data_IF_665660134306
#
_entry.id   IF_665660134306
#
_cell.length_a   1.000
_cell.length_b   1.000
_cell.length_c   1.000
_cell.angle_alpha   90.00
_cell.angle_beta   90.00
_cell.angle_gamma   90.00
#
_symmetry.space_group_name_H-M   'P 1'
#
loop_
_entity.id
_entity.type
_entity.pdbx_description
1 polymer ?
#
# COMPACT_ATOMS: atom_id res chain seq x y z
N UNK A 1 -28.52 65.30 -35.66
CA UNK A 1 -28.53 64.23 -35.23
C UNK A 1 -27.25 64.10 -34.35
N UNK A 2 -26.74 63.52 -33.35
CA UNK A 2 -25.52 63.87 -32.24
C UNK A 2 -25.65 62.02 -32.04
N UNK A 3 -24.73 61.49 -32.49
CA UNK A 3 -24.70 60.23 -32.19
C UNK A 3 -24.37 60.10 -30.27
N UNK A 4 -24.68 58.90 -29.80
CA UNK A 4 -24.89 59.05 -28.44
C UNK A 4 -23.82 57.56 -28.40
N UNK A 5 -22.53 57.46 -27.85
CA UNK A 5 -21.56 56.60 -27.65
C UNK A 5 -21.60 55.76 -26.67
N UNK A 6 -21.83 54.41 -26.68
CA UNK A 6 -21.92 53.86 -25.47
C UNK A 6 -20.63 53.40 -25.12
N UNK A 7 -20.63 53.50 -23.81
CA UNK A 7 -19.21 52.94 -22.71
C UNK A 7 -19.41 51.66 -22.77
N UNK A 8 -18.94 50.34 -23.52
CA UNK A 8 -19.24 48.74 -22.95
C UNK A 8 -17.69 49.00 -22.01
N UNK A 9 -18.36 48.77 -19.92
CA UNK A 9 -17.13 48.65 -19.03
C UNK A 9 -16.94 46.53 -19.49
N UNK A 10 -15.39 46.73 -19.52
CA UNK A 10 -14.99 45.57 -19.91
C UNK A 10 -14.37 45.31 -18.55
N UNK A 11 -15.16 44.56 -17.39
CA UNK A 11 -14.36 43.85 -16.35
C UNK A 11 -13.43 42.76 -16.97
N UNK A 12 -11.90 42.73 -16.41
CA UNK A 12 -11.02 42.51 -16.66
C UNK A 12 -10.97 41.51 -15.02
N UNK A 13 -11.34 39.97 -15.64
CA UNK A 13 -11.19 39.22 -14.33
C UNK A 13 -9.40 38.83 -14.81
N UNK A 14 -8.68 39.36 -13.38
CA UNK A 14 -7.80 38.64 -13.73
C UNK A 14 -7.82 36.97 -12.93
N UNK A 15 -6.88 36.05 -13.50
CA UNK A 15 -6.43 34.56 -13.20
C UNK A 15 -5.92 34.68 -11.82
N UNK A 16 -6.67 34.06 -10.63
CA UNK A 16 -6.06 34.29 -9.68
C UNK A 16 -5.21 33.11 -9.92
N UNK A 17 -3.29 33.60 -9.58
CA UNK A 17 -2.13 32.83 -9.60
C UNK A 17 -2.09 31.46 -8.42
N UNK A 18 -2.64 30.56 -8.98
CA UNK A 18 -2.49 29.33 -7.95
C UNK A 18 -1.32 29.14 -7.92
N UNK A 19 -0.45 29.58 -6.67
CA UNK A 19 0.86 29.62 -5.73
C UNK A 19 0.67 28.16 -5.71
N UNK A 20 1.18 27.62 -6.69
CA UNK A 20 1.89 26.20 -6.46
C UNK A 20 2.60 25.72 -5.17
N UNK A 21 2.63 25.53 -4.14
CA UNK A 21 2.92 25.32 -3.38
C UNK A 21 4.23 23.81 -3.33
N UNK A 22 5.44 24.10 -3.77
CA UNK A 22 6.51 23.10 -4.05
C UNK A 22 6.32 21.76 -3.01
N UNK A 23 5.92 20.64 -3.46
CA UNK A 23 5.88 19.68 -2.82
C UNK A 23 7.51 19.39 -2.20
N UNK A 24 7.57 18.98 -0.91
CA UNK A 24 8.85 18.69 -0.26
C UNK A 24 9.18 18.06 -0.58
N UNK A 25 10.21 17.84 -1.57
CA UNK A 25 11.09 16.87 -2.39
C UNK A 25 11.60 15.71 -1.09
N UNK A 26 11.41 14.43 -1.24
CA UNK A 26 11.70 13.25 -0.31
C UNK A 26 13.26 13.88 -0.32
N UNK A 27 13.75 13.55 1.03
CA UNK A 27 15.69 13.60 1.78
C UNK A 27 15.70 12.31 1.41
N UNK A 28 16.53 12.02 0.23
CA UNK A 28 17.55 10.86 0.36
C UNK A 28 18.52 10.57 0.77
N UNK A 29 18.71 10.98 2.20
CA UNK A 29 19.72 10.71 3.35
C UNK A 29 19.15 10.54 4.28
N UNK A 30 17.75 10.37 4.47
CA UNK A 30 17.21 10.46 5.77
C UNK A 30 16.30 8.87 5.06
N UNK A 31 16.20 8.21 6.25
CA UNK A 31 16.09 7.19 6.26
C UNK A 31 14.35 7.07 6.05
N UNK A 32 13.36 6.05 5.89
CA UNK A 32 12.37 5.70 5.33
C UNK A 32 11.11 7.08 5.91
N UNK A 33 11.53 7.09 7.40
CA UNK A 33 10.22 7.85 8.50
C UNK A 33 11.01 8.86 8.47
N UNK A 34 11.78 10.05 7.65
CA UNK A 34 12.23 10.94 7.29
C UNK A 34 11.40 11.78 6.54
N UNK A 35 11.12 11.04 4.81
CA UNK A 35 9.92 11.26 4.37
C UNK A 35 8.93 11.10 4.18
N UNK A 36 8.18 10.12 4.86
CA UNK A 36 6.95 9.32 4.76
C UNK A 36 6.56 9.39 6.07
N UNK A 37 4.96 9.66 6.37
CA UNK A 37 4.46 9.22 7.85
C UNK A 37 4.34 8.29 7.69
N UNK A 38 5.46 7.52 8.90
CA UNK A 38 5.24 5.93 9.05
C UNK A 38 4.35 5.87 10.57
N UNK A 39 3.44 6.95 10.95
CA UNK A 39 3.17 6.70 12.63
C UNK A 39 2.24 5.61 12.42
N UNK A 40 0.99 5.85 11.30
CA UNK A 40 0.48 4.56 10.81
C UNK A 40 0.87 3.51 10.21
N UNK A 41 2.22 2.98 10.81
CA UNK A 41 2.49 1.41 10.20
C UNK A 41 3.69 0.83 11.37
N UNK A 42 3.37 -0.21 11.32
CA UNK A 42 4.37 -1.19 12.35
C UNK A 42 4.98 -1.83 10.86
N UNK A 43 6.02 -2.03 10.71
CA UNK A 43 6.50 -2.88 9.46
C UNK A 43 7.02 -4.31 9.95
N UNK A 44 6.83 -5.73 9.20
CA UNK A 44 7.22 -6.69 9.38
C UNK A 44 8.50 -6.93 8.29
N UNK A 45 9.68 -7.86 9.14
CA UNK A 45 10.27 -8.03 7.96
C UNK A 45 10.68 -9.70 8.38
N UNK A 46 11.21 -10.09 7.07
CA UNK A 46 11.84 -11.41 6.50
C UNK A 46 12.55 -12.17 7.12
N UNK A 47 13.01 -11.55 8.89
CA UNK A 47 14.33 -11.57 9.86
C UNK A 47 13.16 -11.85 10.97
N UNK A 48 13.94 -12.62 11.75
CA UNK A 48 13.40 -13.06 13.68
C UNK A 48 13.21 -14.80 13.62
N UNK A 49 12.85 -14.55 14.61
CA UNK A 49 13.42 -16.41 15.74
C UNK A 49 11.97 -17.11 14.61
N UNK A 50 12.63 -18.39 14.85
CA UNK A 50 11.55 -19.62 14.21
C UNK A 50 9.92 -19.17 14.92
N UNK A 51 9.43 -19.53 13.59
CA UNK A 51 7.73 -19.37 13.93
C UNK A 51 7.24 -17.92 14.60
N UNK A 52 7.78 -17.46 14.27
CA UNK A 52 7.58 -15.61 13.90
C UNK A 52 8.65 -14.50 13.03
N UNK A 53 8.08 -13.51 12.84
CA UNK A 53 9.03 -12.30 11.94
C UNK A 53 9.01 -11.39 12.98
N UNK A 54 10.32 -10.28 12.88
CA UNK A 54 10.62 -9.39 13.30
C UNK A 54 9.20 -8.12 12.80
N UNK A 55 9.08 -7.44 14.15
CA UNK A 55 8.58 -6.50 14.39
C UNK A 55 8.97 -4.81 14.48
N UNK A 56 9.18 -4.37 13.79
CA UNK A 56 9.87 -2.67 13.58
C UNK A 56 8.47 -2.28 14.46
N UNK A 57 8.69 -1.31 15.26
CA UNK A 57 7.47 -0.57 15.62
C UNK A 57 7.10 0.97 14.98
N UNK A 58 5.94 1.14 14.91
CA UNK A 58 5.44 2.70 14.66
C UNK A 58 6.71 4.01 14.95
N UNK A 59 6.91 3.72 16.06
CA UNK A 59 7.77 4.86 17.04
C UNK A 59 9.55 4.48 16.69
N UNK A 60 9.89 3.51 16.24
CA UNK A 60 11.35 3.16 15.68
C UNK A 60 11.17 3.42 14.38
N UNK A 61 10.38 3.53 13.78
CA UNK A 61 10.00 3.70 11.86
C UNK A 61 10.41 5.42 11.95
N UNK A 62 9.77 6.17 12.69
CA UNK A 62 9.82 7.61 12.34
C UNK A 62 10.77 8.59 11.98
N UNK A 63 11.14 9.52 11.45
CA UNK A 63 12.33 10.65 11.45
C UNK A 63 13.28 10.39 10.46
N UNK A 64 13.80 11.20 10.63
CA UNK A 64 15.41 10.64 9.44
C UNK A 64 16.05 9.78 10.03
N UNK A 65 16.40 9.87 11.35
CA UNK A 65 17.35 8.65 11.34
C UNK A 65 16.78 7.32 11.87
N UNK A 66 14.90 6.98 11.53
CA UNK A 66 14.24 5.84 11.84
C UNK A 66 14.96 4.65 11.62
N UNK A 67 14.27 3.89 11.75
CA UNK A 67 14.85 2.25 11.39
C UNK A 67 14.95 1.92 9.47
N UNK A 68 16.03 1.47 9.07
CA UNK A 68 16.28 0.97 7.93
C UNK A 68 17.25 -0.05 7.74
N UNK A 69 17.28 -1.08 6.92
CA UNK A 69 17.94 -1.90 6.87
C UNK A 69 18.38 -2.56 4.69
N UNK A 70 18.25 -4.01 5.03
CA UNK A 70 18.78 -4.44 3.38
C UNK A 70 17.28 -4.70 3.13
N UNK A 71 16.20 -4.86 3.50
CA UNK A 71 14.98 -5.08 2.83
C UNK A 71 14.44 -3.67 3.25
N UNK A 72 14.27 -2.61 3.74
CA UNK A 72 13.51 -1.77 4.23
C UNK A 72 14.47 -0.30 4.09
N UNK A 73 14.35 0.54 3.20
CA UNK A 73 15.64 1.43 2.98
C UNK A 73 15.05 2.55 2.07
N UNK A 74 15.56 3.73 2.00
CA UNK A 74 15.55 5.18 1.39
C UNK A 74 16.31 4.56 0.36
N UNK A 75 15.42 4.68 -1.27
CA UNK A 75 16.00 4.78 -2.47
C UNK A 75 16.72 6.36 -2.74
N UNK A 76 18.12 6.16 -2.60
CA UNK A 76 19.26 7.35 -2.82
C UNK A 76 19.12 8.50 -3.96
N UNK A 77 17.92 8.14 -4.89
CA UNK A 77 17.62 9.04 -5.95
C UNK A 77 16.77 9.67 -6.31
N UNK A 78 15.74 9.29 -5.41
CA UNK A 78 14.16 9.32 -5.36
C UNK A 78 13.73 9.93 -3.57
N UNK A 79 14.14 9.30 -3.00
CA UNK A 79 14.15 9.42 -1.37
C UNK A 79 13.11 8.25 -1.10
N UNK A 80 12.42 7.38 -1.99
CA UNK A 80 11.51 6.45 -2.01
C UNK A 80 11.47 5.37 -1.03
N UNK A 81 10.41 4.89 -0.45
CA UNK A 81 10.92 3.73 0.43
C UNK A 81 10.72 2.08 -0.53
N UNK A 82 11.63 1.81 -0.37
CA UNK A 82 12.21 0.53 -1.07
C UNK A 82 11.67 -1.00 -0.26
N UNK A 83 11.34 -1.80 -0.26
CA UNK A 83 11.08 -2.76 0.25
C UNK A 83 11.41 -4.04 -0.47
N UNK A 84 12.49 -4.92 0.07
CA UNK A 84 12.63 -6.15 -0.70
C UNK A 84 12.06 -6.88 0.48
N UNK A 85 11.93 -8.16 -0.50
CA UNK A 85 11.47 -9.73 0.04
C UNK A 85 12.34 -11.06 -0.49
N UNK A 86 12.97 -11.69 0.57
CA UNK A 86 13.23 -13.18 -0.21
C UNK A 86 12.42 -14.24 -0.82
N UNK A 87 12.52 -14.64 -1.69
CA UNK A 87 11.79 -15.67 -1.96
C UNK A 87 11.43 -16.98 -1.23
N UNK A 88 11.09 -18.04 -1.36
CA UNK A 88 10.63 -18.78 -0.87
C UNK A 88 11.47 -19.88 0.42
N UNK A 89 10.42 -19.34 1.63
CA UNK A 89 11.32 -19.28 2.97
C UNK A 89 12.01 -20.87 3.29
N UNK A 90 11.38 -22.03 2.92
CA UNK A 90 12.65 -23.56 2.19
C UNK A 90 13.60 -23.00 1.75
N UNK A 91 13.77 -22.29 0.96
CA UNK A 91 15.25 -22.39 -0.28
C UNK A 91 16.08 -20.97 0.67
N UNK A 92 15.27 -20.07 0.87
CA UNK A 92 16.01 -18.70 1.50
C UNK A 92 16.01 -17.95 3.05
N UNK A 93 15.04 -19.20 3.63
CA UNK A 93 15.47 -19.91 5.30
C UNK A 93 15.19 -18.04 5.82
N UNK A 94 14.15 -17.64 5.45
CA UNK A 94 13.43 -16.06 5.67
C UNK A 94 12.52 -16.59 6.79
N UNK A 95 12.42 -15.96 7.61
CA UNK A 95 11.14 -16.30 8.80
C UNK A 95 10.07 -15.84 8.86
N UNK A 96 8.88 -16.32 9.03
CA UNK A 96 7.64 -16.34 8.70
C UNK A 96 6.57 -16.51 9.87
N UNK A 97 5.70 -16.09 10.09
CA UNK A 97 4.99 -16.43 11.49
C UNK A 97 4.14 -17.53 11.10
N UNK A 98 3.58 -18.43 12.37
CA UNK A 98 3.05 -19.15 12.11
C UNK A 98 1.93 -19.39 11.33
N UNK A 99 1.25 -18.27 10.76
CA UNK A 99 -0.09 -17.79 9.87
C UNK A 99 0.14 -18.07 8.65
N UNK A 100 1.62 -17.68 8.29
CA UNK A 100 1.87 -17.26 6.96
C UNK A 100 2.92 -18.15 6.08
N UNK A 101 3.15 -18.62 5.20
CA UNK A 101 3.75 -19.33 4.42
C UNK A 101 5.12 -18.39 3.51
N UNK A 102 4.43 -17.59 3.54
CA UNK A 102 5.63 -16.68 2.73
C UNK A 102 6.48 -15.50 3.45
N UNK A 103 7.59 -15.38 2.96
CA UNK A 103 8.30 -13.78 3.13
C UNK A 103 7.90 -12.37 3.26
N UNK A 104 8.06 -11.86 3.48
CA UNK A 104 7.73 -10.39 4.06
C UNK A 104 8.47 -9.05 4.20
N UNK A 105 8.61 -8.18 3.77
CA UNK A 105 9.13 -6.87 3.96
C UNK A 105 7.87 -5.51 3.56
N UNK A 106 6.67 -5.97 5.01
CA UNK A 106 5.25 -5.29 4.58
C UNK A 106 4.71 -4.67 5.61
N UNK A 107 4.19 -3.16 5.43
CA UNK A 107 3.92 -2.34 6.25
C UNK A 107 2.47 -2.93 6.89
N UNK A 108 2.17 -2.96 8.07
CA UNK A 108 0.87 -3.46 8.99
C UNK A 108 0.30 -2.24 9.58
N UNK A 109 -0.58 -1.86 9.47
CA UNK A 109 -1.36 -0.02 10.07
C UNK A 109 -1.62 -0.57 11.16
N UNK A 110 -1.15 0.33 11.89
CA UNK A 110 -1.38 0.93 13.14
C UNK A 110 -2.31 2.49 13.77
N UNK A 111 -2.78 2.26 14.54
CA UNK A 111 -3.41 3.74 15.43
C UNK A 111 -2.21 4.66 15.44
N UNK A 112 -2.34 5.64 14.38
CA UNK A 112 -0.95 6.63 14.88
C UNK A 112 -1.05 7.20 15.88
N UNK A 113 -1.72 7.61 16.61
CA UNK A 113 -1.72 8.23 18.45
C UNK A 113 -0.89 7.06 19.48
N UNK A 114 -1.93 6.05 18.82
CA UNK A 114 -1.28 4.95 20.07
C UNK A 114 -0.41 3.59 19.95
N UNK A 115 -0.02 4.06 18.72
CA UNK A 115 1.44 3.00 18.09
C UNK A 115 0.23 1.13 18.26
N UNK A 116 -1.11 1.12 18.69
CA UNK A 116 -1.88 -0.05 19.15
C UNK A 116 -2.30 -0.70 17.76
N UNK A 117 -2.33 -2.15 17.83
CA UNK A 117 -2.84 -2.29 16.12
C UNK A 117 -4.07 -1.74 15.75
N UNK A 118 -4.45 -1.55 14.56
CA UNK A 118 -5.64 -0.90 14.02
C UNK A 118 -6.78 -2.14 13.92
N UNK A 119 -7.86 -1.68 14.03
CA UNK A 119 -8.95 -2.64 13.61
C UNK A 119 -10.65 -1.61 13.52
N UNK A 120 -10.33 -1.71 12.35
CA UNK A 120 -11.23 0.12 12.20
C UNK A 120 -12.41 -1.04 11.23
N UNK A 121 -13.65 -0.35 11.84
CA UNK A 121 -15.04 -0.86 10.95
C UNK A 121 -15.24 -0.76 9.64
N UNK A 122 -15.58 -1.67 9.04
CA UNK A 122 -15.96 -1.21 6.96
C UNK A 122 -17.14 -0.37 6.90
N UNK A 123 -17.88 -0.43 8.22
CA UNK A 123 -19.11 0.68 8.25
C UNK A 123 -18.69 2.36 8.48
N UNK A 124 -17.58 2.28 8.50
CA UNK A 124 -16.73 3.91 8.15
C UNK A 124 -16.05 4.09 6.67
N UNK A 125 -15.80 4.93 6.47
CA UNK A 125 -14.86 5.43 5.54
C UNK A 125 -13.57 4.79 5.70
N UNK A 126 -12.67 4.43 4.84
CA UNK A 126 -11.50 3.52 5.36
C UNK A 126 -10.78 3.31 3.80
N UNK A 127 -9.47 4.33 3.52
CA UNK A 127 -8.89 4.08 2.18
C UNK A 127 -7.65 4.35 2.80
N UNK A 128 -6.91 3.66 1.82
CA UNK A 128 -5.41 3.53 1.31
C UNK A 128 -4.89 3.66 0.32
N UNK A 129 -4.22 4.90 0.06
CA UNK A 129 -3.32 5.38 -1.45
C UNK A 129 -2.12 5.11 -1.63
N UNK A 130 -1.84 4.39 -2.31
CA UNK A 130 0.10 4.10 -2.23
C UNK A 130 0.15 4.35 -3.68
N UNK A 131 1.27 4.54 -4.43
CA UNK A 131 1.82 5.72 -5.44
C UNK A 131 2.95 4.48 -5.53
N UNK A 132 3.16 3.49 -6.20
CA UNK A 132 4.27 2.16 -6.31
C UNK A 132 4.78 2.18 -7.83
N UNK A 133 6.01 1.61 -7.46
CA UNK A 133 6.77 0.76 -8.62
C UNK A 133 7.05 -0.48 -8.42
N UNK A 134 7.04 -1.72 -9.17
CA UNK A 134 6.84 -2.90 -8.76
C UNK A 134 8.65 -3.27 -9.89
N UNK A 135 9.54 -3.27 -9.41
CA UNK A 135 10.49 -3.41 -10.13
C UNK A 135 10.88 -5.06 -10.14
N UNK A 136 10.39 -5.75 -9.14
CA UNK A 136 10.69 -7.01 -9.61
C UNK A 136 9.87 -7.80 -9.14
N UNK A 137 9.08 -8.89 -9.59
CA UNK A 137 7.60 -9.58 -8.99
C UNK A 137 8.16 -11.02 -9.23
N UNK A 138 7.46 -11.73 -7.82
CA UNK A 138 7.53 -13.03 -7.87
C UNK A 138 7.03 -13.96 -8.32
N UNK A 139 7.32 -15.08 -8.40
CA UNK A 139 6.98 -16.50 -9.80
C UNK A 139 5.71 -17.28 -8.70
N UNK A 140 4.84 -15.98 -7.74
CA UNK A 140 3.57 -17.30 -7.27
C UNK A 140 2.62 -17.06 -8.47
N UNK A 141 1.09 -17.34 -7.99
CA UNK A 141 0.23 -17.80 -9.20
C UNK A 141 0.37 -16.98 -9.96
N UNK A 142 -0.32 -15.78 -8.81
CA UNK A 142 -0.53 -14.32 -9.12
C UNK A 142 0.58 -13.38 -8.87
N UNK A 143 1.72 -13.57 -8.56
CA UNK A 143 2.80 -12.54 -8.14
C UNK A 143 3.01 -12.22 -6.83
N UNK A 144 3.55 -10.96 -6.68
CA UNK A 144 3.46 -10.86 -5.53
C UNK A 144 2.66 -9.95 -4.86
N UNK A 145 2.02 -10.28 -3.62
CA UNK A 145 1.22 -9.05 -2.76
C UNK A 145 1.75 -7.99 -2.39
N UNK A 146 0.86 -6.94 -3.12
CA UNK A 146 1.61 -5.73 -2.97
C UNK A 146 0.67 -4.67 -1.77
N UNK A 147 -0.77 -5.60 -1.38
CA UNK A 147 -1.65 -4.67 -0.60
C UNK A 147 -2.79 -5.82 -0.11
N UNK A 148 -3.48 -5.33 1.21
CA UNK A 148 -4.48 -5.97 1.52
C UNK A 148 -5.24 -5.46 2.17
N UNK A 149 -6.80 -6.04 2.73
CA UNK A 149 -7.93 -5.77 3.52
C UNK A 149 -7.67 -6.79 4.24
N UNK A 150 -7.67 -6.87 5.17
CA UNK A 150 -6.92 -7.90 6.86
C UNK A 150 -8.12 -7.84 7.37
N UNK A 151 -8.89 -8.89 7.60
CA UNK A 151 -9.70 -9.16 8.77
C UNK A 151 -8.88 -9.60 9.93
N UNK A 152 -8.67 -8.67 11.13
CA UNK A 152 -8.32 -8.61 12.02
C UNK A 152 -8.55 -9.86 12.86
N UNK A 153 -10.26 -10.21 13.38
CA UNK A 153 -10.76 -11.52 14.54
C UNK A 153 -10.59 -12.48 13.92
N UNK A 154 -10.77 -12.75 12.61
CA UNK A 154 -10.54 -13.83 11.83
C UNK A 154 -9.12 -14.00 11.36
N UNK A 155 -8.46 -13.35 11.44
CA UNK A 155 -6.47 -13.37 11.20
C UNK A 155 -6.41 -14.13 9.94
N UNK A 156 -7.26 -13.13 8.93
CA UNK A 156 -7.51 -13.57 7.71
C UNK A 156 -7.15 -12.52 6.56
N UNK A 157 -7.20 -12.39 5.19
CA UNK A 157 -6.75 -11.36 4.71
C UNK A 157 -8.43 -11.57 3.63
N UNK A 158 -9.02 -10.50 4.34
CA UNK A 158 -10.41 -10.33 3.78
C UNK A 158 -10.26 -9.96 1.65
N UNK A 159 -9.19 -9.43 1.52
CA UNK A 159 -8.90 -8.99 -0.08
C UNK A 159 -7.14 -8.97 0.14
N UNK A 160 -6.45 -9.56 -1.13
CA UNK A 160 -4.79 -9.32 -1.30
C UNK A 160 -4.78 -8.91 -2.65
N UNK A 161 -4.48 -7.82 -3.13
CA UNK A 161 -3.72 -7.83 -4.09
C UNK A 161 -2.54 -7.79 -4.56
N UNK A 162 -2.32 -8.91 -5.75
CA UNK A 162 -1.01 -9.02 -6.77
C UNK A 162 -0.55 -8.39 -7.70
N UNK A 163 0.36 -8.42 -8.37
CA UNK A 163 0.96 -7.79 -9.15
C UNK A 163 2.03 -8.99 -9.85
N UNK A 164 1.82 -9.19 -10.88
CA UNK A 164 2.69 -10.22 -11.08
C UNK A 164 3.79 -9.80 -12.46
N UNK A 165 4.07 -10.83 -13.02
CA UNK A 165 6.05 -10.74 -13.81
C UNK A 165 5.30 -10.38 -15.13
N UNK A 166 4.23 -10.15 -15.60
CA UNK A 166 3.76 -9.81 -16.70
C UNK A 166 3.10 -8.14 -16.42
N UNK A 167 2.99 -7.56 -15.37
CA UNK A 167 2.13 -6.55 -15.12
C UNK A 167 0.61 -6.47 -14.31
N UNK A 168 -0.06 -7.84 -14.52
CA UNK A 168 -1.28 -7.93 -14.22
C UNK A 168 -1.77 -7.37 -12.96
N UNK A 169 -2.33 -7.07 -12.45
CA UNK A 169 -2.71 -6.58 -11.10
C UNK A 169 -4.13 -7.52 -10.89
N UNK A 170 -4.34 -8.03 -9.88
CA UNK A 170 -5.65 -9.04 -9.89
C UNK A 170 -5.68 -8.69 -8.00
N UNK A 171 -6.99 -8.91 -7.82
CA UNK A 171 -7.18 -9.09 -5.99
C UNK A 171 -7.99 -11.02 -5.96
N UNK A 172 -7.66 -11.06 -4.99
CA UNK A 172 -8.34 -12.20 -4.21
C UNK A 172 -8.99 -11.88 -3.22
N UNK A 173 -10.01 -12.07 -3.38
CA UNK A 173 -11.25 -11.85 -2.03
C UNK A 173 -11.55 -13.03 -1.64
N UNK A 174 -11.47 -13.60 0.17
CA UNK A 174 -12.12 -13.98 0.36
C UNK A 174 -13.52 -14.18 1.10
N UNK A 175 -14.94 -14.69 0.55
CA UNK A 175 -16.05 -14.87 0.53
C UNK A 175 -16.49 -15.10 2.14
N UNK A 176 -15.79 -15.75 2.77
CA UNK A 176 -15.46 -15.74 4.52
C UNK A 176 -13.93 -16.50 4.61
N UNK A 177 -13.89 -16.20 6.17
CA UNK A 177 -12.32 -16.74 6.95
C UNK A 177 -12.03 -18.15 6.69
N UNK A 178 -12.70 -18.53 5.94
CA UNK A 178 -12.17 -20.24 5.79
C UNK A 178 -12.69 -20.79 4.29
N UNK A 179 -12.99 -20.16 3.16
CA UNK A 179 -12.81 -19.99 1.68
C UNK A 179 -11.97 -19.92 1.04
N UNK A 180 -11.89 -20.60 -0.20
CA UNK A 180 -10.15 -19.99 -1.18
C UNK A 180 -10.90 -18.38 -1.30
N UNK A 181 -9.80 -18.15 -2.28
CA UNK A 181 -9.89 -16.36 -2.72
C UNK A 181 -10.75 -16.70 -4.01
N UNK A 182 -11.18 -15.86 -4.35
CA UNK A 182 -11.87 -15.50 -5.50
C UNK A 182 -11.12 -14.17 -6.06
N UNK A 183 -10.35 -14.33 -7.42
CA UNK A 183 -9.75 -13.55 -8.02
C UNK A 183 -10.22 -12.60 -8.85
N UNK A 184 -10.30 -11.78 -9.32
CA UNK A 184 -10.98 -10.87 -9.90
C UNK A 184 -9.43 -9.58 -10.70
N UNK A 185 -9.49 -9.56 -12.00
CA UNK A 185 -8.29 -8.68 -12.74
C UNK A 185 -9.08 -7.05 -12.17
N UNK A 186 -8.00 -6.18 -12.07
CA UNK A 186 -8.26 -5.15 -11.52
C UNK A 186 -7.41 -4.44 -12.51
N UNK A 187 -6.52 -4.60 -13.15
CA UNK A 187 -5.74 -3.37 -14.03
C UNK A 187 -4.36 -4.78 -14.82
N UNK A 188 -3.56 -3.71 -15.33
CA UNK A 188 -2.40 -3.81 -15.77
C UNK A 188 -1.20 -2.80 -16.10
N UNK A 189 -0.21 -2.75 -15.47
CA UNK A 189 0.84 -1.74 -15.68
C UNK A 189 1.90 -2.50 -15.68
N UNK A 190 3.15 -1.91 -17.10
CA UNK A 190 4.32 -2.28 -17.33
C UNK A 190 5.04 -2.71 -16.12
N UNK A 191 6.07 -3.75 -15.84
CA UNK A 191 6.67 -3.76 -14.57
C UNK A 191 7.82 -2.66 -14.72
N UNK A 192 8.16 -2.08 -13.82
CA UNK A 192 8.96 -1.03 -13.44
C UNK A 192 7.95 0.44 -13.48
N UNK A 193 7.05 0.34 -13.86
CA UNK A 193 6.10 1.32 -14.49
C UNK A 193 5.14 2.03 -12.73
N UNK A 194 5.85 3.17 -12.59
CA UNK A 194 5.12 3.85 -11.52
C UNK A 194 3.38 3.99 -11.90
N UNK A 195 2.83 3.18 -10.57
CA UNK A 195 1.31 3.75 -10.58
C UNK A 195 0.73 4.16 -9.34
N UNK A 196 -0.26 4.43 -9.08
CA UNK A 196 -1.27 4.69 -8.46
C UNK A 196 -2.28 3.61 -7.85
N UNK A 197 -1.80 2.82 -6.97
CA UNK A 197 -3.68 2.57 -6.46
C UNK A 197 -4.39 2.16 -5.20
N UNK A 198 -5.44 2.37 -5.14
CA UNK A 198 -6.41 2.78 -4.01
C UNK A 198 -6.85 1.69 -3.47
N UNK A 199 -6.98 1.01 -2.00
CA UNK A 199 -7.84 0.26 -1.48
C UNK A 199 -8.83 0.92 -0.59
N UNK A 200 -10.41 0.95 -0.71
CA UNK A 200 -11.01 1.25 -0.21
C UNK A 200 -12.47 0.35 0.19
N UNK A 201 -12.39 0.19 1.66
CA UNK A 201 -13.66 -0.70 1.95
C UNK A 201 -14.56 0.11 3.35
N UNK A 202 -15.55 0.40 2.76
CA UNK A 202 -16.39 1.96 3.13
C UNK A 202 -17.79 1.75 2.80
N UNK A 203 -18.56 1.63 4.09
CA UNK A 203 -20.17 1.47 3.71
C UNK A 203 -19.96 -0.53 3.31
N UNK A 204 -19.34 -1.03 3.98
CA UNK A 204 -18.78 -2.61 3.44
C UNK A 204 -19.33 -2.49 1.76
N UNK A 205 -18.67 -1.75 1.50
CA UNK A 205 -18.73 -1.92 -0.35
C UNK A 205 -16.85 -1.90 -0.51
N UNK A 206 -16.33 -3.17 -0.69
CA UNK A 206 -14.71 -3.09 -1.61
C UNK A 206 -14.56 -2.62 -2.49
N UNK A 207 -13.85 -1.13 -2.45
CA UNK A 207 -13.53 -0.99 -4.07
C UNK A 207 -11.77 -0.35 -4.39
N UNK A 208 -11.41 -1.30 -5.29
CA UNK A 208 -10.00 -1.03 -5.75
C UNK A 208 -9.69 0.00 -6.86
N UNK A 209 -9.28 0.87 -7.03
CA UNK A 209 -8.81 1.72 -8.17
C UNK A 209 -7.41 1.21 -8.57
N UNK A 210 -7.10 1.39 -9.87
CA UNK A 210 -5.62 1.52 -10.03
C UNK A 210 -5.22 2.68 -11.48
N UNK A 211 -4.88 3.91 -11.35
CA UNK A 211 -4.83 4.93 -11.82
C UNK A 211 -6.42 5.54 -11.92
N UNK A 212 -7.03 5.85 -10.95
CA UNK A 212 -8.32 6.38 -11.27
C UNK A 212 -9.84 5.39 -11.83
N UNK A 213 -9.20 4.47 -12.51
CA UNK A 213 -9.94 3.10 -12.60
C UNK A 213 -10.69 2.52 -11.40
N UNK A 214 -11.82 2.49 -10.88
CA UNK A 214 -12.09 2.19 -10.27
C UNK A 214 -13.26 0.42 -10.62
N UNK A 215 -12.88 -0.66 -9.45
CA UNK A 215 -13.73 -1.65 -9.54
C UNK A 215 -14.23 -2.21 -8.25
N UNK A 216 -15.43 -2.57 -8.13
CA UNK A 216 -15.85 -3.02 -6.87
C UNK A 216 -15.78 -4.29 -7.13
N UNK A 217 -15.62 -5.19 -5.46
CA UNK A 217 -14.99 -6.37 -5.41
C UNK A 217 -16.31 -6.95 -4.60
N UNK A 218 -16.89 -7.74 -4.87
CA UNK A 218 -17.71 -8.37 -3.60
C UNK A 218 -16.93 -9.21 -2.52
N UNK A 219 -17.33 -8.80 -1.28
CA UNK A 219 -17.11 -9.27 -0.16
C UNK A 219 -17.69 -10.73 0.66
N UNK A 220 -18.53 -11.02 -0.37
CA UNK A 220 -19.45 -12.44 -0.09
C UNK A 220 -19.99 -12.06 1.65
N UNK A 221 -19.61 -12.94 2.62
CA UNK A 221 -20.95 -13.05 3.54
C UNK A 221 -20.00 -12.57 4.69
N UNK A 222 -18.84 -11.98 5.08
CA UNK A 222 -18.43 -11.01 6.18
C UNK A 222 -19.42 -10.23 6.73
N UNK A 223 -19.79 -10.52 7.87
CA UNK A 223 -20.33 -9.76 8.99
C UNK A 223 -19.76 -7.68 9.39
N UNK A 224 -19.14 -7.70 8.10
CA UNK A 224 -18.66 -6.51 8.59
C UNK A 224 -17.49 -6.32 9.45
N UNK A 225 -16.48 -7.14 9.26
CA UNK A 225 -15.17 -7.66 10.54
C UNK A 225 -14.28 -6.40 10.30
N UNK A 226 -13.91 -5.76 11.91
CA UNK A 226 -13.13 -4.88 11.81
C UNK A 226 -11.95 -5.69 11.06
N UNK A 227 -11.25 -4.51 10.37
CA UNK A 227 -9.92 -4.47 9.18
C UNK A 227 -8.82 -3.65 9.62
N UNK A 228 -7.79 -4.29 9.12
CA UNK A 228 -6.57 -3.70 9.13
C UNK A 228 -6.21 -3.23 7.51
N UNK A 229 -5.60 -2.07 7.21
CA UNK A 229 -4.30 -2.10 5.85
C UNK A 229 -2.99 -2.82 5.92
N UNK A 230 -2.63 -3.73 4.62
CA UNK A 230 -1.39 -3.87 4.51
C UNK A 230 -0.64 -3.38 3.51
N UNK A 231 0.35 -3.16 3.50
CA UNK A 231 1.14 -2.54 1.89
C UNK A 231 2.87 -3.40 2.01
N UNK A 232 3.00 -2.99 0.75
CA UNK A 232 4.66 -3.17 0.56
C UNK A 232 4.72 -4.92 -0.05
N UNK A 233 5.98 -5.24 0.28
CA UNK A 233 5.98 -6.26 -0.62
C UNK A 233 5.92 -8.01 0.45
N UNK A 234 4.85 -8.51 -0.36
CA UNK A 234 4.63 -9.76 0.32
C UNK A 234 5.14 -11.04 -0.96
N UNK A 235 6.29 -11.79 -0.75
CA UNK A 235 6.68 -12.19 -1.63
C UNK A 235 5.79 -13.77 -1.71
N UNK A 236 4.96 -13.72 -2.68
CA UNK A 236 4.30 -15.67 -3.02
C UNK A 236 4.94 -16.93 -3.80
N UNK A 237 6.22 -16.22 -4.14
CA UNK A 237 7.19 -17.34 -4.91
C UNK A 237 7.64 -18.64 -4.41
N UNK A 238 8.06 -19.57 -5.22
CA UNK A 238 7.96 -20.78 -5.01
C UNK A 238 9.47 -21.06 -4.74
N UNK A 239 10.36 -20.41 -6.14
CA UNK A 239 11.66 -20.06 -6.32
C UNK A 239 12.61 -19.23 -5.10
N UNK A 240 14.09 -19.17 -5.35
CA UNK A 240 14.12 -18.83 -4.45
C UNK A 240 14.31 -16.56 -4.72
N UNK A 241 13.75 -16.23 -5.78
CA UNK A 241 13.60 -14.91 -6.60
C UNK A 241 13.65 -14.23 -5.54
N UNK A 242 14.06 -13.06 -5.36
CA UNK A 242 13.52 -12.10 -4.37
C UNK A 242 12.17 -11.39 -5.33
N UNK A 243 11.91 -10.52 -4.91
CA UNK A 243 10.49 -9.33 -4.78
C UNK A 243 10.87 -8.07 -4.59
N UNK A 244 10.77 -6.93 -5.70
CA UNK A 244 11.27 -5.72 -5.29
C UNK A 244 10.08 -4.73 -5.91
N UNK A 245 9.98 -4.22 -4.45
CA UNK A 245 8.89 -2.96 -4.42
C UNK A 245 8.99 -1.55 -4.30
N UNK A 246 9.17 -0.44 -4.54
CA UNK A 246 9.15 0.57 -4.55
C UNK A 246 8.05 1.68 -4.44
N UNK A 247 7.89 2.80 -3.00
CA UNK A 247 5.91 3.04 -2.37
C UNK A 247 7.25 5.03 -2.86
N UNK A 248 6.42 5.30 -3.86
CA UNK A 248 6.31 7.12 -3.93
C UNK A 248 5.51 7.70 -2.57
N UNK A 249 4.69 7.13 -2.60
CA UNK A 249 3.31 7.93 -1.66
C UNK A 249 2.61 6.73 -1.00
N UNK A 250 2.47 6.97 0.51
CA UNK A 250 1.74 6.27 0.82
C UNK A 250 0.85 7.28 1.90
N UNK A 251 -0.79 6.62 2.09
CA UNK A 251 -1.66 7.86 2.58
C UNK A 251 -2.60 6.63 3.41
N UNK A 252 -2.96 6.71 4.47
CA UNK A 252 -4.06 6.46 5.30
C UNK A 252 -5.10 7.29 5.88
N UNK A 253 -6.63 7.05 5.58
CA UNK A 253 -7.47 7.86 6.41
C UNK A 253 -8.32 7.18 6.63
N UNK A 254 -9.08 7.82 7.91
CA UNK A 254 -10.54 7.05 8.21
C UNK A 254 -11.24 8.22 8.91
N UNK A 255 -12.64 8.18 8.56
CA UNK A 255 -13.52 8.66 8.87
C UNK A 255 -14.77 8.39 9.11
#
# INVERSE_FOLDING_TARGET
MIPKSTIASFLLLLPAAVVAVPATLADPECAPGGNFDLSFWNLQLPTGDSGTFTTIKSAELQGCFGYEDSNFSTDKSSGAIVLIAPGNPDLTHCSKSSGSKHCRTELREVDSKTGKNAAWSPKKTNRLTVTMTVEEADDGSHGTAIGQVFASDASKPLAEMYYSRKGEIVVGVKPDANSGQIVTKVGNVAVGTEFEYKLEYSNDVLTVTINGKATNLDTGSWDSPNCYFKAGNYNQGKSADSSKVVIAAIKVSHS
#
